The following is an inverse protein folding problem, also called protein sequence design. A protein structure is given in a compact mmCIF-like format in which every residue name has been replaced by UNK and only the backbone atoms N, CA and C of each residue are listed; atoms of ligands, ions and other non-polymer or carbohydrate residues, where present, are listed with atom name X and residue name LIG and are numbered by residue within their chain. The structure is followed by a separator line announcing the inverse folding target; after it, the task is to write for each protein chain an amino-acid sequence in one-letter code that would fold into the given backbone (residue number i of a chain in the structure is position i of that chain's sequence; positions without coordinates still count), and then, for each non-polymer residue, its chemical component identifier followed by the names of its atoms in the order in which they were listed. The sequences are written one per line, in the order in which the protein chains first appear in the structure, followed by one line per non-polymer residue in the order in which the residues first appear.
data_IF_894244043189
#
_entry.id   IF_894244043189
#
_cell.length_a   1.000
_cell.length_b   1.000
_cell.length_c   1.000
_cell.angle_alpha   90.00
_cell.angle_beta   90.00
_cell.angle_gamma   90.00
#
_symmetry.space_group_name_H-M   'P 1'
#
loop_
_entity.id
_entity.type
_entity.pdbx_description
1 polymer ?
#
# COMPACT_ATOMS: atom_id res chain seq x y z
N UNK A 1 39.07 -9.34 20.99
CA UNK A 1 37.79 -9.02 21.65
C UNK A 1 37.11 -7.35 20.95
N UNK A 2 36.03 -7.94 19.99
CA UNK A 2 35.39 -6.55 19.24
C UNK A 2 34.25 -5.83 20.48
N UNK A 3 34.38 -6.68 20.94
CA UNK A 3 32.97 -5.67 22.35
C UNK A 3 33.32 -4.24 22.49
N UNK A 4 33.04 -3.26 22.85
CA UNK A 4 33.40 -1.74 22.99
C UNK A 4 34.53 -1.01 22.41
N UNK A 5 34.69 -2.02 21.26
CA UNK A 5 35.41 -0.97 19.99
C UNK A 5 34.13 -0.33 18.98
N UNK A 6 34.52 0.83 18.81
CA UNK A 6 34.40 1.95 18.27
C UNK A 6 34.16 1.76 16.23
N UNK A 7 33.77 0.24 15.91
CA UNK A 7 33.80 -0.17 14.60
C UNK A 7 32.39 0.83 14.07
N UNK A 8 32.87 0.95 12.62
CA UNK A 8 31.85 1.24 11.53
C UNK A 8 30.67 0.46 11.71
N UNK A 9 29.52 1.11 10.82
CA UNK A 9 28.32 0.40 10.64
C UNK A 9 28.56 -0.67 9.61
N UNK A 10 27.94 -1.76 9.81
CA UNK A 10 28.54 -2.94 8.77
C UNK A 10 27.95 -2.71 7.47
N UNK A 11 27.07 -1.87 6.76
CA UNK A 11 26.52 -1.50 5.82
C UNK A 11 27.41 -0.15 4.90
N UNK A 12 28.24 0.88 6.07
CA UNK A 12 28.41 1.95 6.01
C UNK A 12 29.21 2.24 4.46
N UNK A 13 30.24 1.23 4.23
CA UNK A 13 30.43 1.70 3.01
C UNK A 13 29.23 1.80 1.85
N UNK A 14 28.27 0.37 1.59
CA UNK A 14 27.37 0.39 0.96
C UNK A 14 26.63 2.04 1.32
N UNK A 15 26.25 2.33 2.12
CA UNK A 15 25.61 3.59 2.14
C UNK A 15 25.94 4.71 1.07
N UNK A 16 27.48 4.98 1.55
CA UNK A 16 28.10 6.34 1.36
C UNK A 16 28.10 6.09 -0.27
N UNK A 17 28.31 5.03 -1.01
CA UNK A 17 28.32 4.73 -2.34
C UNK A 17 27.30 4.31 -2.75
N UNK A 18 25.44 4.68 -2.33
CA UNK A 18 24.45 4.49 -2.93
C UNK A 18 24.38 2.40 -3.34
N UNK A 19 25.23 1.93 -2.69
CA UNK A 19 25.21 0.33 -3.31
C UNK A 19 24.07 -0.40 -2.13
N UNK A 20 23.81 0.13 -1.33
CA UNK A 20 22.71 -0.99 -0.51
C UNK A 20 21.48 -0.72 -1.15
N UNK A 21 20.69 -1.56 -0.98
CA UNK A 21 19.81 -1.55 -1.56
C UNK A 21 18.18 -1.58 -0.64
N UNK A 22 17.65 -0.82 -1.26
CA UNK A 22 16.31 -0.68 -0.46
C UNK A 22 15.21 -1.42 -1.50
N UNK A 23 14.18 -1.68 -0.64
CA UNK A 23 12.85 -2.56 -1.44
C UNK A 23 12.58 -1.88 -2.75
N UNK A 24 12.47 -0.81 -2.85
CA UNK A 24 12.18 0.25 -4.33
C UNK A 24 13.62 -0.03 -5.53
N UNK A 25 14.42 -0.34 -4.47
CA UNK A 25 16.39 -0.22 -5.66
C UNK A 25 15.92 -2.23 -6.41
N UNK A 26 15.54 -3.04 -5.09
CA UNK A 26 15.19 -4.18 -6.10
C UNK A 26 15.13 -4.34 -7.35
N UNK A 27 15.96 -4.64 -8.41
CA UNK A 27 14.79 -4.77 -9.53
C UNK A 27 13.88 -6.15 -9.97
N UNK A 28 12.98 -5.90 -10.67
CA UNK A 28 11.75 -6.02 -10.54
C UNK A 28 11.35 -6.78 -11.88
N UNK A 29 10.88 -8.02 -12.76
CA UNK A 29 10.35 -8.04 -14.03
C UNK A 29 9.59 -7.20 -14.38
N UNK A 30 9.54 -6.84 -15.98
CA UNK A 30 8.79 -6.22 -16.32
C UNK A 30 7.53 -6.10 -16.87
N UNK A 31 6.69 -7.07 -15.92
CA UNK A 31 4.72 -7.23 -15.81
C UNK A 31 4.66 -7.02 -14.44
N UNK A 32 5.84 -6.59 -13.47
CA UNK A 32 5.48 -6.48 -12.22
C UNK A 32 4.29 -4.99 -12.11
N UNK A 33 3.37 -5.18 -11.13
CA UNK A 33 2.42 -4.42 -11.23
C UNK A 33 2.60 -3.13 -10.07
N UNK A 34 2.06 -2.17 -9.86
CA UNK A 34 2.42 -1.37 -8.76
C UNK A 34 0.87 -0.84 -7.88
N UNK A 35 0.81 -0.78 -6.49
CA UNK A 35 -0.21 -0.64 -6.01
C UNK A 35 -0.63 0.68 -4.92
N UNK A 36 -1.48 1.31 -4.89
CA UNK A 36 -2.20 2.44 -4.47
C UNK A 36 -2.98 2.22 -3.44
N UNK A 37 -3.45 2.31 -2.59
CA UNK A 37 -4.80 2.98 -1.63
C UNK A 37 -5.73 3.74 -2.24
N UNK A 38 -6.57 3.58 -2.21
CA UNK A 38 -7.84 4.75 -2.04
C UNK A 38 -8.11 4.94 -0.29
N UNK A 39 -7.76 5.98 -0.47
CA UNK A 39 -8.41 6.57 1.01
C UNK A 39 -9.54 7.20 1.64
N UNK A 40 -9.84 6.91 2.99
CA UNK A 40 -10.86 8.01 3.51
C UNK A 40 -10.56 9.31 3.55
N UNK A 41 -11.80 10.60 2.76
CA UNK A 41 -11.73 11.80 3.24
C UNK A 41 -11.81 12.31 4.54
N UNK A 42 -12.82 11.66 5.38
CA UNK A 42 -13.67 11.70 6.51
C UNK A 42 -12.54 11.27 7.69
N UNK A 43 -12.72 11.41 8.88
CA UNK A 43 -12.51 11.05 10.05
C UNK A 43 -13.12 9.77 10.75
N UNK A 44 -14.23 10.09 10.66
CA UNK A 44 -14.95 8.70 11.03
C UNK A 44 -16.41 8.38 9.97
N UNK A 45 -17.38 7.38 10.07
CA UNK A 45 -18.01 7.62 9.41
C UNK A 45 -18.47 6.00 9.14
N UNK A 46 -19.71 5.94 8.08
CA UNK A 46 -20.30 4.70 7.62
C UNK A 46 -19.93 4.97 5.97
N UNK A 47 -19.40 3.71 5.30
CA UNK A 47 -19.44 3.08 3.77
C UNK A 47 -21.22 3.13 3.36
N UNK A 48 -21.95 3.86 2.59
CA UNK A 48 -22.96 3.32 1.78
C UNK A 48 -22.96 2.21 1.26
N UNK A 49 -21.78 3.04 0.02
CA UNK A 49 -21.81 2.89 -1.45
C UNK A 49 -20.38 3.03 -1.97
N UNK A 50 -19.70 2.78 -2.57
CA UNK A 50 -18.40 2.37 -3.33
C UNK A 50 -18.19 2.01 -4.52
N UNK A 51 -18.38 3.03 -5.56
CA UNK A 51 -18.76 2.84 -6.88
C UNK A 51 -17.18 2.82 -7.44
N UNK A 52 -16.75 1.81 -7.82
CA UNK A 52 -15.05 1.89 -8.68
C UNK A 52 -14.75 1.81 -10.11
N UNK A 53 -16.26 2.66 -10.76
CA UNK A 53 -15.84 2.73 -12.32
C UNK A 53 -15.39 3.59 -12.83
N UNK A 54 -14.94 4.47 -12.71
CA UNK A 54 -14.36 5.35 -12.81
C UNK A 54 -12.39 4.76 -12.69
N UNK A 55 -12.30 4.37 -11.57
CA UNK A 55 -11.31 3.53 -10.90
C UNK A 55 -10.27 2.64 -11.76
N UNK A 56 -11.23 1.51 -12.10
CA UNK A 56 -11.26 0.33 -13.27
C UNK A 56 -11.06 0.80 -14.58
N UNK A 57 -11.89 2.03 -15.30
CA UNK A 57 -11.55 2.50 -16.52
C UNK A 57 -10.54 3.53 -16.58
N UNK A 58 -9.44 3.97 -15.49
CA UNK A 58 -8.85 4.56 -15.55
C UNK A 58 -7.71 3.94 -16.27
N UNK A 59 -6.39 4.82 -17.23
CA UNK A 59 -5.23 4.19 -18.31
C UNK A 59 -4.56 3.32 -16.83
N UNK A 60 -4.17 1.93 -17.54
CA UNK A 60 -3.40 1.11 -16.75
C UNK A 60 -3.45 0.65 -15.72
N UNK A 61 -4.87 0.74 -15.24
CA UNK A 61 -5.58 -0.18 -14.30
C UNK A 61 -6.00 -1.18 -14.69
N UNK A 62 -5.33 -2.07 -13.34
CA UNK A 62 -5.30 -4.13 -13.72
C UNK A 62 -7.02 -4.46 -13.35
N UNK A 63 -6.82 -3.74 -11.74
CA UNK A 63 -8.10 -3.84 -10.90
C UNK A 63 -7.96 -2.85 -9.79
N UNK A 64 -9.28 -2.87 -9.15
CA UNK A 64 -9.74 -2.43 -8.02
C UNK A 64 -10.40 -3.44 -7.27
N UNK A 65 -9.99 -3.65 -5.77
CA UNK A 65 -9.95 -4.66 -4.92
C UNK A 65 -10.92 -3.60 -3.56
N UNK A 66 -11.85 -4.29 -3.33
CA UNK A 66 -12.41 -3.91 -1.69
C UNK A 66 -12.41 -5.03 -0.83
N UNK A 67 -12.80 -5.06 0.40
CA UNK A 67 -12.48 -5.79 1.28
C UNK A 67 -13.21 -7.06 1.09
N UNK A 68 -14.32 -7.34 0.00
CA UNK A 68 -15.44 -8.16 -0.35
C UNK A 68 -14.12 -9.01 -0.88
N UNK A 69 -13.51 -8.35 -1.82
CA UNK A 69 -12.34 -9.27 -2.41
C UNK A 69 -11.60 -9.60 -2.11
N UNK A 70 -11.10 -9.94 -1.06
CA UNK A 70 -10.12 -10.77 0.33
C UNK A 70 -10.49 -12.06 -0.06
N UNK A 71 -9.95 -13.01 -0.43
CA UNK A 71 -10.47 -14.25 0.02
C UNK A 71 -10.43 -14.78 1.11
N UNK A 72 -9.56 -13.89 2.05
CA UNK A 72 -9.33 -14.60 3.31
C UNK A 72 -9.67 -13.38 4.74
N UNK A 73 -8.93 -13.81 5.62
CA UNK A 73 -9.31 -12.73 6.88
C UNK A 73 -9.52 -10.98 6.44
N UNK A 74 -9.49 -10.33 6.29
CA UNK A 74 -9.51 -8.78 6.27
C UNK A 74 -9.07 -8.43 7.58
N UNK A 75 -7.79 -8.76 8.34
CA UNK A 75 -6.49 -7.85 9.64
C UNK A 75 -5.57 -7.69 9.88
N UNK A 76 -5.17 -6.80 9.71
CA UNK A 76 -3.58 -6.51 9.84
C UNK A 76 -2.87 -6.54 11.16
N UNK A 77 -3.95 -6.50 12.04
CA UNK A 77 -3.70 -6.21 13.56
C UNK A 77 -2.22 -7.13 14.13
N UNK A 78 -1.57 -6.28 14.68
CA UNK A 78 -0.39 -7.35 14.84
C UNK A 78 -0.96 -7.94 16.69
N UNK A 79 -2.23 -7.37 17.38
CA UNK A 79 -2.97 -7.63 18.29
C UNK A 79 -4.39 -8.18 18.23
N UNK A 80 -5.48 -7.82 18.90
CA UNK A 80 -6.02 -8.63 18.98
C UNK A 80 -7.24 -8.42 17.85
N UNK A 81 -7.00 -8.60 16.42
CA UNK A 81 -8.04 -8.49 15.53
C UNK A 81 -8.76 -7.28 15.35
N UNK A 82 -8.36 -6.29 15.06
CA UNK A 82 -9.20 -5.15 15.39
C UNK A 82 -9.14 -3.63 13.79
N UNK A 83 -8.18 -4.28 13.50
CA UNK A 83 -7.17 -3.36 12.26
C UNK A 83 -7.63 -4.26 10.81
N UNK A 84 -8.13 -3.87 10.08
CA UNK A 84 -8.61 -4.06 8.93
C UNK A 84 -8.09 -3.64 7.72
N UNK A 85 -7.63 -4.46 6.76
CA UNK A 85 -6.72 -3.78 5.56
C UNK A 85 -7.68 -2.94 4.50
N UNK A 86 -8.64 -3.45 4.24
CA UNK A 86 -9.20 -2.50 3.67
C UNK A 86 -10.34 -2.22 4.06
N UNK A 87 -11.38 -1.01 4.45
CA UNK A 87 -12.52 -0.48 5.36
C UNK A 87 -13.09 -1.41 4.93
N UNK A 88 -13.85 -1.85 6.13
CA UNK A 88 -15.63 -3.02 5.45
C UNK A 88 -16.95 -1.88 6.08
N UNK A 89 -17.31 -1.35 5.50
CA UNK A 89 -18.85 -0.70 6.25
C UNK A 89 -18.87 0.48 7.60
N UNK A 90 -17.52 0.62 7.44
CA UNK A 90 -16.92 1.71 8.59
C UNK A 90 -15.63 2.59 8.44
N UNK A 91 -15.56 3.85 8.43
CA UNK A 91 -14.10 3.91 8.72
C UNK A 91 -13.97 4.91 9.95
N UNK A 92 -12.74 4.71 10.54
CA UNK A 92 -12.27 5.57 12.09
C UNK A 92 -11.38 6.45 11.85
N UNK A 93 -10.78 6.62 10.96
CA UNK A 93 -9.73 7.60 10.59
C UNK A 93 -9.70 8.39 9.15
N UNK A 94 -9.08 9.67 9.19
CA UNK A 94 -9.13 10.00 7.92
C UNK A 94 -7.59 9.12 7.04
N UNK A 95 -7.72 9.36 6.16
CA UNK A 95 -6.48 8.32 5.69
C UNK A 95 -7.00 6.63 5.90
N UNK A 96 -7.40 5.80 5.69
CA UNK A 96 -8.08 4.58 6.12
C UNK A 96 -8.36 4.12 4.99
N UNK A 97 -7.29 3.53 4.47
CA UNK A 97 -7.70 2.36 3.15
C UNK A 97 -9.25 1.48 2.85
N UNK A 98 -9.97 2.53 2.03
CA UNK A 98 -11.11 2.12 1.24
C UNK A 98 -10.68 0.83 0.45
N UNK A 99 -9.94 0.87 -0.27
CA UNK A 99 -9.94 -0.11 -1.46
C UNK A 99 -8.59 -0.12 -2.33
N UNK A 100 -8.39 -1.42 -2.95
CA UNK A 100 -6.64 -1.27 -3.64
C UNK A 100 -6.87 -1.23 -5.30
N UNK A 101 -5.73 -0.19 -5.54
CA UNK A 101 -5.70 -0.23 -6.91
C UNK A 101 -4.38 -0.93 -6.95
N UNK A 102 -4.46 -2.00 -8.28
CA UNK A 102 -3.43 -2.41 -9.01
C UNK A 102 -3.86 -2.05 -10.30
N UNK A 103 -1.90 -1.37 -10.80
CA UNK A 103 -1.98 -0.75 -12.39
C UNK A 103 -0.66 -1.08 -12.61
N UNK A 104 -0.53 -1.02 -13.90
CA UNK A 104 1.22 -1.32 -14.69
C UNK A 104 2.30 -0.18 -14.19
N UNK A 105 1.77 1.17 -13.38
CA UNK A 105 2.64 1.79 -13.21
C UNK A 105 2.60 2.55 -11.30
N UNK A 106 3.58 2.69 -11.14
CA UNK A 106 3.19 3.88 -9.33
C UNK A 106 2.70 4.73 -9.56
N UNK A 107 2.64 5.70 -10.75
CA UNK A 107 2.31 6.94 -11.14
C UNK A 107 0.62 6.75 -11.48
N UNK A 108 0.34 5.26 -12.32
CA UNK A 108 -1.20 4.81 -12.59
C UNK A 108 -2.14 4.52 -11.73
N UNK A 109 -1.53 4.12 -10.77
CA UNK A 109 -2.21 3.43 -9.75
C UNK A 109 -2.34 4.51 -8.26
N UNK A 110 -1.63 5.54 -8.04
CA UNK A 110 -2.10 6.69 -7.64
C UNK A 110 -2.66 7.76 -8.35
N UNK A 111 -2.86 7.86 -9.92
CA UNK A 111 -3.71 8.85 -10.68
C UNK A 111 -5.61 8.02 -10.30
N UNK A 112 -5.68 7.00 -10.84
CA UNK A 112 -6.44 6.11 -10.23
C UNK A 112 -7.48 6.17 -8.95
N UNK A 113 -6.71 6.01 -7.75
CA UNK A 113 -6.67 5.84 -6.72
C UNK A 113 -7.75 7.32 -5.97
N UNK A 114 -7.34 8.54 -6.91
CA UNK A 114 -8.09 9.62 -6.74
C UNK A 114 -9.28 10.07 -7.48
N UNK A 115 -10.15 8.75 -8.42
CA UNK A 115 -11.04 8.96 -9.10
C UNK A 115 -12.36 7.89 -7.96
N UNK A 116 -11.81 7.46 -6.81
CA UNK A 116 -13.26 6.55 -6.23
C UNK A 116 -13.93 7.36 -4.99
#
# INVERSE_FOLDING_TARGET
MSVGTALPHDAAALHVTGAAHYVDDIPVPDVTLSLAFGISSVAHGRITEMELGDVRAAPGTVAALTAGDLPFANDVSPSVRDEPLLADGKVHYLGQPLFLVVADTHLAARKAARLG
#
